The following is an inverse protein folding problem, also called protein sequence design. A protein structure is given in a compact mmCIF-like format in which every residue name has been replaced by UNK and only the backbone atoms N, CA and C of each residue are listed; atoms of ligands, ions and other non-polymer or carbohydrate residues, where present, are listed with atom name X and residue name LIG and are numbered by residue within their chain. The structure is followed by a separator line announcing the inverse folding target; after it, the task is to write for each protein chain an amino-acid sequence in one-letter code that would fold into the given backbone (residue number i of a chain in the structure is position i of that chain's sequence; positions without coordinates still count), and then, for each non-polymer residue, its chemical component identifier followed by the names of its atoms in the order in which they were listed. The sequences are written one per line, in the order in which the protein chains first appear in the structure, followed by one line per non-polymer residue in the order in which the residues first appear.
data_IF_887161192835
#
_entry.id   IF_887161192835
#
_cell.length_a   1.000
_cell.length_b   1.000
_cell.length_c   1.000
_cell.angle_alpha   90.00
_cell.angle_beta   90.00
_cell.angle_gamma   90.00
#
_symmetry.space_group_name_H-M   'P 1'
#
loop_
_entity.id
_entity.type
_entity.pdbx_description
1 polymer ?
#
# COMPACT_ATOMS: atom_id res chain seq x y z
N UNK A 1 1.77 -9.13 -24.54
CA UNK A 1 0.90 -9.66 -23.20
C UNK A 1 -0.01 -9.18 -23.17
N UNK A 2 -1.32 -9.79 -22.35
CA UNK A 2 -2.04 -8.47 -21.80
C UNK A 2 -2.04 -8.51 -20.23
N UNK A 3 -2.31 -6.75 -20.16
CA UNK A 3 -2.14 -6.00 -19.22
C UNK A 3 -2.09 -6.78 -18.23
N UNK A 4 -2.03 -6.77 -16.44
CA UNK A 4 -1.87 -7.13 -15.44
C UNK A 4 -2.46 -5.78 -14.84
N UNK A 5 -3.69 -5.81 -13.98
CA UNK A 5 -4.26 -4.63 -13.33
C UNK A 5 -4.48 -5.26 -11.60
N UNK A 6 -3.43 -4.24 -11.15
CA UNK A 6 -3.51 -4.50 -9.46
C UNK A 6 -4.71 -4.18 -9.00
N UNK A 7 -4.46 -4.53 -7.68
CA UNK A 7 -5.32 -4.48 -6.84
C UNK A 7 -5.20 -2.55 -6.07
N UNK A 8 -5.99 -2.34 -5.43
CA UNK A 8 -6.15 -0.87 -5.54
C UNK A 8 -5.62 -0.89 -3.65
N UNK A 9 -4.63 0.05 -3.26
CA UNK A 9 -4.54 -0.09 -2.03
C UNK A 9 -4.32 1.54 -1.28
N UNK A 10 -5.10 1.70 -0.52
CA UNK A 10 -5.31 3.42 0.18
C UNK A 10 -4.57 3.07 1.83
N UNK A 11 -3.95 4.17 2.15
CA UNK A 11 -3.69 3.96 3.43
C UNK A 11 -4.08 5.36 4.29
N UNK A 12 -4.30 5.54 4.86
CA UNK A 12 -4.90 6.84 5.72
C UNK A 12 -4.22 6.61 7.07
N UNK A 13 -3.65 8.07 7.67
CA UNK A 13 -2.88 8.08 8.74
C UNK A 13 -4.02 9.54 8.95
N UNK A 14 -4.30 9.53 10.83
CA UNK A 14 -5.24 10.22 11.28
C UNK A 14 -5.49 9.83 12.98
N UNK A 15 -5.87 11.01 13.39
CA UNK A 15 -6.18 11.06 14.97
C UNK A 15 -5.60 9.83 15.69
N UNK A 16 -4.33 9.57 15.63
CA UNK A 16 -3.14 8.25 16.75
C UNK A 16 -3.94 7.16 15.68
N UNK A 17 -4.20 6.81 14.61
CA UNK A 17 -4.31 5.59 13.72
C UNK A 17 -3.90 5.77 12.50
N UNK A 18 -3.21 4.75 11.94
CA UNK A 18 -2.95 4.56 10.87
C UNK A 18 -3.68 3.18 10.26
N UNK A 19 -4.15 3.21 8.64
CA UNK A 19 -5.33 2.00 8.57
C UNK A 19 -4.51 1.90 7.12
N UNK A 20 -4.19 0.61 6.67
CA UNK A 20 -4.00 0.53 5.63
C UNK A 20 -4.78 -0.46 4.84
N UNK A 21 -5.56 -0.04 3.92
CA UNK A 21 -7.17 -1.11 3.19
C UNK A 21 -6.97 -1.67 2.00
N UNK A 22 -6.95 -2.54 1.26
CA UNK A 22 -6.62 -2.98 -0.16
C UNK A 22 -7.80 -3.93 -0.43
N UNK A 23 -8.27 -3.90 -1.90
CA UNK A 23 -9.06 -4.49 -2.84
C UNK A 23 -8.42 -5.90 -2.94
N UNK A 24 -9.42 -6.57 -3.28
CA UNK A 24 -8.90 -7.98 -3.75
C UNK A 24 -9.22 -8.32 -5.18
N UNK A 25 -9.20 -7.48 -5.99
CA UNK A 25 -9.68 -7.73 -7.39
C UNK A 25 -8.43 -8.16 -8.34
N UNK A 26 -7.86 -9.28 -8.93
CA UNK A 26 -6.68 -9.41 -9.71
C UNK A 26 -7.36 -9.57 -11.28
N UNK A 27 -7.43 -9.14 -11.71
CA UNK A 27 -7.64 -9.00 -13.58
C UNK A 27 -6.62 -9.00 -14.38
N UNK A 28 -6.98 -10.03 -15.11
CA UNK A 28 -5.77 -9.88 -16.77
C UNK A 28 -6.72 -9.23 -17.51
N UNK A 29 -6.36 -8.15 -18.64
CA UNK A 29 -7.03 -7.31 -19.20
C UNK A 29 -8.28 -7.45 -18.68
N UNK A 30 -9.48 -7.58 -19.30
CA UNK A 30 -10.63 -7.46 -19.45
C UNK A 30 -11.73 -8.52 -18.30
N UNK A 31 -10.87 -9.46 -17.99
CA UNK A 31 -11.19 -10.48 -17.53
C UNK A 31 -10.84 -10.53 -15.54
N UNK A 32 -11.51 -10.55 -14.87
CA UNK A 32 -11.08 -11.00 -13.38
C UNK A 32 -10.80 -12.39 -13.42
N UNK A 33 -9.63 -12.71 -12.82
CA UNK A 33 -9.15 -13.96 -12.25
C UNK A 33 -9.22 -14.15 -11.16
N UNK A 34 -9.28 -12.99 -10.00
CA UNK A 34 -8.87 -13.57 -9.20
C UNK A 34 -9.67 -12.32 -8.10
N UNK A 35 -11.39 -12.26 -7.40
CA UNK A 35 -11.69 -11.27 -6.39
C UNK A 35 -11.16 -11.25 -5.35
N UNK A 36 -10.62 -12.12 -4.51
CA UNK A 36 -9.99 -12.23 -3.06
C UNK A 36 -8.59 -12.33 -2.84
N UNK A 37 -7.60 -11.74 -3.83
CA UNK A 37 -5.97 -11.20 -3.25
C UNK A 37 -6.42 -10.46 -2.07
N UNK A 38 -4.87 -10.69 -1.20
CA UNK A 38 -4.82 -10.23 -0.04
C UNK A 38 -3.67 -10.14 -0.29
N UNK A 39 -3.41 -8.78 -0.20
CA UNK A 39 -1.96 -7.68 -0.32
C UNK A 39 -1.85 -6.56 0.61
N UNK A 40 -2.55 -6.65 1.50
CA UNK A 40 -1.98 -5.82 2.90
C UNK A 40 -1.72 -7.05 3.75
N UNK A 41 -0.73 -6.73 4.40
CA UNK A 41 -0.19 -7.68 5.46
C UNK A 41 0.45 -6.78 6.45
N UNK A 42 0.97 -7.22 7.65
CA UNK A 42 1.92 -7.18 8.65
C UNK A 42 3.09 -7.19 8.32
N UNK A 43 4.71 -6.60 8.73
CA UNK A 43 5.53 -7.20 8.65
C UNK A 43 6.25 -6.54 9.91
N UNK A 44 7.52 -7.24 9.71
CA UNK A 44 8.49 -7.32 10.76
C UNK A 44 8.38 -8.05 12.15
N UNK A 45 8.97 -7.31 13.10
CA UNK A 45 9.04 -8.14 14.52
C UNK A 45 7.52 -7.51 14.98
N UNK A 46 6.64 -8.49 15.51
CA UNK A 46 5.70 -8.19 16.16
C UNK A 46 4.53 -7.69 15.20
N UNK A 47 4.85 -7.69 13.89
CA UNK A 47 3.64 -7.02 13.06
C UNK A 47 4.06 -5.75 13.22
N UNK A 48 4.71 -4.70 13.53
CA UNK A 48 4.87 -3.30 13.74
C UNK A 48 5.06 -2.23 12.74
N UNK A 49 5.01 -3.28 11.29
CA UNK A 49 5.17 -1.95 9.85
C UNK A 49 3.92 -2.92 9.38
N UNK A 50 2.60 -2.29 8.87
CA UNK A 50 1.37 -2.73 7.72
C UNK A 50 2.09 -2.17 6.68
N UNK A 51 1.98 -3.14 5.25
CA UNK A 51 2.88 -3.28 4.20
C UNK A 51 1.07 -3.39 3.36
N UNK A 52 1.24 -2.65 2.06
CA UNK A 52 0.20 -2.80 0.92
C UNK A 52 1.02 -2.84 -0.32
N UNK A 53 0.91 -4.01 -1.44
CA UNK A 53 1.47 -4.14 -2.81
C UNK A 53 0.80 -3.90 -3.80
N UNK A 54 0.99 -3.12 -4.80
CA UNK A 54 0.04 -3.16 -5.67
C UNK A 54 1.18 -3.78 -7.72
N UNK A 55 1.10 -4.72 -7.56
CA UNK A 55 1.83 -5.69 -8.76
C UNK A 55 1.61 -7.10 -8.45
N UNK A 56 2.29 -7.46 -9.06
CA UNK A 56 2.71 -9.34 -9.10
C UNK A 56 2.67 -9.54 -7.82
N UNK A 57 2.09 -10.40 -7.39
CA UNK A 57 2.41 -11.83 -6.36
C UNK A 57 3.62 -11.76 -5.57
N UNK A 58 4.54 -12.55 -7.05
CA UNK A 58 5.50 -12.48 -6.07
C UNK A 58 6.59 -11.67 -5.99
N UNK A 59 6.66 -10.63 -6.69
CA UNK A 59 7.29 -9.69 -6.29
C UNK A 59 7.14 -8.99 -5.11
N UNK A 60 5.74 -8.71 -4.81
CA UNK A 60 5.31 -8.61 -3.41
C UNK A 60 6.50 -9.28 -2.01
N UNK A 61 6.31 -10.50 -2.33
CA UNK A 61 6.73 -11.48 -1.59
C UNK A 61 8.23 -11.07 -1.99
N UNK A 62 9.18 -11.17 -2.25
CA UNK A 62 10.17 -11.10 -2.59
C UNK A 62 10.54 -9.22 -1.81
N UNK A 63 9.98 -8.22 -2.53
CA UNK A 63 9.92 -7.13 -1.66
C UNK A 63 9.72 -7.08 -0.04
N UNK A 64 8.98 -7.49 0.13
CA UNK A 64 8.60 -7.60 1.84
C UNK A 64 9.65 -8.49 2.55
N UNK A 65 10.17 -9.69 1.99
CA UNK A 65 11.14 -10.46 2.75
C UNK A 65 12.62 -9.30 2.37
N UNK A 66 12.84 -9.00 1.76
CA UNK A 66 14.03 -7.89 1.98
C UNK A 66 13.84 -6.38 2.96
N UNK A 67 12.64 -6.05 2.60
CA UNK A 67 12.02 -4.80 3.80
C UNK A 67 12.16 -5.32 5.00
N UNK A 68 11.71 -6.95 5.50
CA UNK A 68 11.92 -7.34 6.42
C UNK A 68 13.21 -7.60 7.22
N UNK A 69 14.40 -7.90 6.65
CA UNK A 69 15.82 -8.10 6.94
C UNK A 69 16.38 -6.45 6.79
N UNK A 70 15.97 -5.89 5.92
CA UNK A 70 16.35 -4.13 6.61
C UNK A 70 15.94 -3.83 8.34
N UNK A 71 14.62 -4.16 8.27
CA UNK A 71 14.05 -3.56 9.17
C UNK A 71 14.59 -4.80 10.51
N UNK A 72 14.51 -5.64 9.99
CA UNK A 72 16.21 -5.97 11.25
C UNK A 72 16.98 -5.21 12.03
N UNK A 73 17.81 -5.18 10.87
CA UNK A 73 19.37 -4.55 10.74
C UNK A 73 19.38 -3.36 11.07
N UNK A 74 17.90 -2.30 10.72
CA UNK A 74 17.97 -1.02 11.51
C UNK A 74 17.19 -0.79 12.60
N UNK A 75 17.03 -2.06 13.26
CA UNK A 75 16.15 -1.75 14.83
C UNK A 75 14.72 -1.14 14.56
N UNK A 76 13.94 -1.69 13.70
CA UNK A 76 12.87 -1.38 13.17
C UNK A 76 12.10 -0.12 12.60
N UNK A 77 13.29 0.69 12.18
CA UNK A 77 13.75 2.02 11.65
C UNK A 77 13.19 2.03 10.33
N UNK A 78 11.56 2.23 10.02
CA UNK A 78 10.74 2.03 9.14
C UNK A 78 11.74 3.26 7.96
N UNK A 79 12.04 4.55 8.02
CA UNK A 79 12.25 5.18 7.06
C UNK A 79 13.83 4.75 6.63
N UNK A 80 14.71 4.27 7.47
CA UNK A 80 15.88 3.90 7.16
C UNK A 80 16.31 2.47 6.40
N UNK A 81 15.19 1.80 6.17
CA UNK A 81 14.76 0.22 6.41
C UNK A 81 14.39 0.41 4.71
N UNK A 82 13.46 1.56 4.74
CA UNK A 82 12.64 1.67 3.08
C UNK A 82 13.64 2.92 2.45
N UNK A 83 14.87 3.58 2.95
CA UNK A 83 15.77 3.75 2.28
C UNK A 83 16.58 3.01 1.32
N UNK A 84 16.82 2.17 2.33
CA UNK A 84 17.94 1.24 1.97
C UNK A 84 17.40 -0.10 0.90
N UNK A 85 16.18 -0.16 1.09
CA UNK A 85 15.60 -0.85 0.01
C UNK A 85 15.38 -0.61 -1.37
N UNK A 86 14.98 1.00 -1.35
CA UNK A 86 14.89 1.82 -2.62
C UNK A 86 15.90 1.96 -3.32
N UNK A 87 17.15 2.12 -2.53
CA UNK A 87 18.87 1.90 -3.68
C UNK A 87 18.81 0.51 -4.05
N UNK A 88 18.78 -0.73 -3.18
CA UNK A 88 18.26 -1.97 -3.57
C UNK A 88 17.98 -2.42 -4.99
N UNK A 89 16.36 -1.78 -4.97
CA UNK A 89 15.59 -2.16 -5.95
C UNK A 89 15.76 -1.32 -6.95
N UNK A 90 16.38 -0.49 -6.84
CA UNK A 90 17.58 0.89 -8.23
C UNK A 90 18.11 -0.14 -8.98
N UNK A 91 19.18 -0.75 -8.00
CA UNK A 91 20.64 -1.32 -8.37
C UNK A 91 20.20 -2.55 -8.70
N UNK A 92 18.99 -3.15 -8.42
CA UNK A 92 18.99 -4.26 -9.07
C UNK A 92 18.59 -4.73 -10.19
N UNK A 93 19.09 -5.66 -10.94
CA UNK A 93 18.82 -5.88 -12.66
C UNK A 93 17.47 -6.44 -12.51
N UNK A 94 17.41 -6.90 -11.42
CA UNK A 94 15.61 -8.03 -12.08
C UNK A 94 14.74 -7.02 -10.90
N UNK A 95 15.08 -5.87 -10.33
CA UNK A 95 14.00 -5.54 -9.17
C UNK A 95 13.59 -4.29 -10.24
N UNK A 96 14.17 -3.09 -11.03
CA UNK A 96 14.18 -2.10 -11.54
C UNK A 96 13.16 -2.38 -13.15
N UNK A 97 13.19 -2.94 -13.08
CA UNK A 97 11.87 -3.40 -14.41
C UNK A 97 10.48 -3.63 -13.91
N UNK A 98 10.42 -4.10 -12.38
CA UNK A 98 9.27 -4.00 -11.96
C UNK A 98 8.27 -2.46 -11.56
N UNK A 99 7.53 -2.29 -12.30
CA UNK A 99 6.40 -1.37 -12.66
C UNK A 99 5.36 -1.25 -11.59
N UNK A 100 6.20 -2.06 -9.84
CA UNK A 100 5.09 -2.36 -8.91
C UNK A 100 5.29 -0.76 -7.98
N UNK A 101 4.55 -0.65 -7.14
CA UNK A 101 4.47 0.26 -5.84
C UNK A 101 3.97 -0.40 -4.92
N UNK A 102 4.51 0.16 -3.47
CA UNK A 102 4.40 -0.23 -2.53
C UNK A 102 4.61 0.49 -0.97
N UNK A 103 2.86 0.27 -0.65
CA UNK A 103 2.98 1.56 0.99
C UNK A 103 3.63 0.73 1.83
N UNK A 104 4.04 1.23 2.83
CA UNK A 104 4.83 1.17 4.07
C UNK A 104 4.22 1.98 4.99
N UNK A 105 3.78 1.24 6.18
CA UNK A 105 3.35 2.31 7.58
C UNK A 105 3.85 1.66 8.69
N UNK A 106 4.96 2.45 9.90
CA UNK A 106 4.40 2.17 11.04
C UNK A 106 3.37 3.33 12.06
N UNK A 107 4.05 2.91 13.42
CA UNK A 107 3.33 3.95 13.80
C UNK A 107 3.96 5.58 13.93
N UNK A 108 4.73 6.27 13.01
CA UNK A 108 5.46 7.12 12.98
C UNK A 108 4.91 7.61 12.02
N UNK A 109 5.31 6.71 10.62
CA UNK A 109 5.96 7.70 9.29
C UNK A 109 4.84 6.59 8.66
N UNK A 110 4.16 7.12 7.26
CA UNK A 110 4.02 6.15 6.25
C UNK A 110 4.11 6.41 4.91
N UNK A 111 5.22 5.80 4.07
CA UNK A 111 6.01 5.54 2.89
C UNK A 111 5.56 4.78 1.63
N UNK A 112 5.34 5.58 0.33
CA UNK A 112 5.40 5.21 -0.93
C UNK A 112 7.18 4.62 -1.27
N UNK A 113 6.81 3.27 -1.78
CA UNK A 113 8.53 3.32 -2.21
C UNK A 113 7.61 2.24 -4.21
N UNK A 114 8.98 3.19 -4.65
CA UNK A 114 8.89 2.89 -6.10
C UNK A 114 9.82 2.07 -6.85
N UNK A 115 9.59 1.29 -8.02
CA UNK A 115 10.66 0.34 -8.55
C UNK A 115 11.80 1.22 -8.85
N UNK A 116 11.64 3.14 -9.29
CA UNK A 116 12.16 3.67 -9.64
C UNK A 116 13.64 4.54 -8.47
N UNK A 117 13.17 3.71 -7.37
CA UNK A 117 14.18 3.59 -5.80
C UNK A 117 13.96 5.58 -5.33
N UNK A 118 12.38 5.79 -5.35
CA UNK A 118 11.70 6.85 -4.67
C UNK A 118 11.08 6.71 -3.40
N UNK A 119 11.26 7.00 -2.54
CA UNK A 119 10.86 6.91 -0.90
C UNK A 119 9.84 8.55 -1.08
N UNK A 120 8.59 8.35 -0.85
CA UNK A 120 7.45 9.66 -0.80
C UNK A 120 7.00 9.17 0.35
N UNK A 121 6.93 10.24 1.35
CA UNK A 121 6.44 10.54 2.33
C UNK A 121 4.93 11.24 1.84
N UNK A 122 3.73 10.99 1.98
CA UNK A 122 2.42 11.33 1.23
C UNK A 122 1.65 12.88 2.13
N UNK A 123 1.64 13.84 1.23
CA UNK A 123 1.15 15.14 2.32
C UNK A 123 -0.23 14.38 2.39
N UNK A 124 -0.83 14.75 4.17
CA UNK A 124 -2.02 15.03 4.40
C UNK A 124 -1.79 13.58 5.03
N UNK A 125 -1.24 12.73 4.93
CA UNK A 125 -1.51 11.30 5.93
C UNK A 125 -2.12 10.52 4.58
N UNK A 126 -2.83 10.65 3.76
CA UNK A 126 -3.41 9.87 2.28
C UNK A 126 -1.95 9.52 1.53
N UNK A 127 -2.14 8.04 1.59
CA UNK A 127 -1.78 7.38 0.18
C UNK A 127 -2.66 6.55 -0.27
N UNK A 128 -2.10 6.22 -2.20
CA UNK A 128 -3.13 5.20 -2.06
C UNK A 128 -2.09 4.57 -3.54
N UNK A 129 -2.26 3.96 -3.79
CA UNK A 129 -1.81 3.18 -5.19
C UNK A 129 -2.34 1.89 -5.66
N UNK A 130 -2.05 1.74 -7.47
CA UNK A 130 -3.09 1.30 -7.71
C UNK A 130 -3.81 0.93 -8.76
N UNK A 131 -4.65 -0.07 -9.51
CA UNK A 131 -5.57 0.54 -10.76
C UNK A 131 -6.82 1.76 -10.56
N UNK A 132 -7.20 1.43 -8.84
CA UNK A 132 -8.01 2.83 -8.53
C UNK A 132 -7.38 3.90 -7.96
N UNK A 133 -6.62 3.29 -6.94
CA UNK A 133 -5.75 4.28 -6.39
C UNK A 133 -5.72 5.73 -6.74
N UNK A 134 -6.15 6.70 -7.90
CA UNK A 134 -6.15 8.02 -7.86
C UNK A 134 -8.18 8.28 -7.02
N UNK A 135 -9.10 7.00 -7.55
CA UNK A 135 -10.24 7.28 -7.30
C UNK A 135 -10.15 7.32 -5.49
N UNK A 136 -9.59 6.50 -5.11
CA UNK A 136 -9.65 6.06 -3.52
C UNK A 136 -8.89 7.60 -2.93
N UNK A 137 -7.64 8.12 -3.53
CA UNK A 137 -7.07 8.66 -3.09
C UNK A 137 -7.85 10.26 -3.16
N UNK A 138 -8.41 10.50 -4.60
CA UNK A 138 -9.32 11.75 -3.90
C UNK A 138 -10.69 11.41 -3.09
N UNK A 139 -11.02 10.71 -2.76
CA UNK A 139 -12.47 10.42 -2.21
C UNK A 139 -11.84 10.61 -1.10
N UNK A 140 -10.56 9.78 -0.16
CA UNK A 140 -10.09 9.81 1.06
C UNK A 140 -9.22 11.40 1.45
N UNK A 141 -8.87 11.85 0.33
CA UNK A 141 -9.00 13.43 0.87
C UNK A 141 -10.03 14.54 0.50
N UNK A 142 -11.38 13.85 0.23
CA UNK A 142 -12.46 14.82 0.01
C UNK A 142 -12.98 14.65 1.86
N UNK A 143 -12.78 12.98 2.21
CA UNK A 143 -13.27 12.85 3.82
C UNK A 143 -12.30 13.11 4.89
N UNK A 144 -11.23 13.27 4.69
CA UNK A 144 -10.27 13.50 5.61
C UNK A 144 -10.82 14.64 6.75
N UNK A 145 -11.14 15.73 5.74
CA UNK A 145 -11.71 17.28 6.54
C UNK A 145 -12.90 16.94 7.44
N UNK A 146 -14.04 16.22 7.25
CA UNK A 146 -14.81 16.11 7.74
C UNK A 146 -15.36 14.57 8.43
N UNK A 147 -14.28 13.94 8.55
CA UNK A 147 -14.36 12.28 9.12
C UNK A 147 -12.97 11.96 9.97
N UNK A 148 -13.22 11.48 11.43
CA UNK A 148 -12.19 12.11 12.33
C UNK A 148 -11.56 10.39 12.56
N UNK A 149 -12.42 9.55 12.05
CA UNK A 149 -11.97 8.14 12.35
C UNK A 149 -11.55 7.23 10.51
N UNK A 150 -10.17 7.03 11.01
CA UNK A 150 -9.23 6.72 9.82
C UNK A 150 -10.22 5.29 9.04
N UNK A 151 -10.48 4.46 9.98
CA UNK A 151 -10.78 3.12 9.40
C UNK A 151 -12.11 3.82 8.72
N UNK A 152 -12.86 4.46 8.70
CA UNK A 152 -14.04 4.68 8.19
C UNK A 152 -14.05 5.73 6.85
N UNK A 153 -12.70 6.46 6.92
CA UNK A 153 -12.35 6.96 5.71
C UNK A 153 -11.88 6.29 4.32
N UNK A 154 -11.03 5.08 5.25
CA UNK A 154 -10.37 3.71 4.81
C UNK A 154 -11.46 3.35 3.98
N UNK A 155 -12.46 3.06 4.67
CA UNK A 155 -14.01 2.33 4.05
C UNK A 155 -14.85 2.87 2.65
N UNK A 156 -15.06 4.47 3.28
CA UNK A 156 -16.20 5.11 2.41
C UNK A 156 -15.30 5.22 1.26
N UNK A 157 -13.76 5.76 1.37
CA UNK A 157 -13.30 6.00 0.03
C UNK A 157 -13.38 4.55 -1.08
N UNK A 158 -12.97 3.37 -0.41
CA UNK A 158 -12.76 2.35 -1.37
C UNK A 158 -13.80 2.13 -1.60
N UNK A 159 -14.93 1.98 -1.19
CA UNK A 159 -16.22 1.83 -1.62
C UNK A 159 -16.39 2.65 -2.88
N UNK A 160 -15.88 3.71 -3.04
CA UNK A 160 -16.20 5.11 -4.00
C UNK A 160 -15.24 4.43 -5.53
N UNK A 161 -13.94 3.72 -4.91
CA UNK A 161 -13.00 3.38 -5.65
C UNK A 161 -13.76 1.81 -6.27
N UNK A 162 -14.50 1.47 -5.75
CA UNK A 162 -15.09 -0.05 -6.34
C UNK A 162 -16.05 0.56 -7.17
N UNK A 163 -16.91 1.43 -7.24
CA UNK A 163 -18.20 1.71 -7.88
C UNK A 163 -17.35 2.33 -9.34
N UNK A 164 -16.78 3.13 -9.02
CA UNK A 164 -15.63 3.95 -10.50
C UNK A 164 -14.86 2.86 -10.74
N UNK A 165 -14.09 2.64 -10.50
CA UNK A 165 -12.91 1.79 -11.14
C UNK A 165 -13.25 0.31 -11.57
N UNK A 166 -13.43 0.03 -12.92
CA UNK A 166 -13.76 -1.80 -13.08
C UNK A 166 -12.68 -2.74 -12.97
N UNK A 167 -11.36 -2.56 -12.35
CA UNK A 167 -10.35 -2.69 -11.76
C UNK A 167 -10.37 -2.82 -10.48
N UNK A 168 -11.19 -2.29 -9.34
CA UNK A 168 -11.31 -2.54 -7.97
C UNK A 168 -12.69 -2.86 -7.49
N UNK A 169 -12.58 -3.64 -6.26
CA UNK A 169 -14.24 -4.65 -5.73
C UNK A 169 -14.40 -3.92 -4.87
N UNK A 170 -15.08 -4.48 -4.23
CA UNK A 170 -15.76 -4.76 -2.87
C UNK A 170 -15.04 -5.46 -1.74
N UNK A 171 -14.39 -6.56 -2.26
CA UNK A 171 -14.20 -7.29 -1.19
C UNK A 171 -12.06 -6.85 -0.44
N UNK A 172 -12.62 -6.09 0.41
CA UNK A 172 -11.19 -5.61 0.64
C UNK A 172 -10.41 -6.33 2.51
N UNK A 173 -9.67 -6.16 2.48
CA UNK A 173 -8.73 -6.43 3.10
C UNK A 173 -7.88 -5.48 4.06
N UNK A 174 -7.89 -5.09 5.45
CA UNK A 174 -7.77 -4.17 6.07
C UNK A 174 -6.79 -4.05 7.56
N UNK A 175 -6.14 -3.45 7.53
CA UNK A 175 -4.86 -3.61 8.34
C UNK A 175 -4.64 -2.16 9.62
N UNK A 176 -4.88 -2.05 10.56
CA UNK A 176 -5.24 -0.77 11.60
C UNK A 176 -4.04 -1.13 12.83
N UNK A 177 -3.99 0.04 13.04
CA UNK A 177 -2.08 0.32 14.36
C UNK A 177 -2.40 1.44 14.43
N UNK A 178 -2.20 1.68 15.60
CA UNK A 178 -1.96 2.82 16.57
C UNK A 178 -0.76 3.90 15.94
N UNK A 179 -1.26 4.94 15.75
CA UNK A 179 0.02 6.09 15.63
C UNK A 179 0.12 7.06 16.41
N UNK A 180 1.28 7.95 16.41
CA UNK A 180 1.89 8.39 17.13
C UNK A 180 1.36 9.91 16.91
N UNK A 181 0.92 9.96 15.46
CA UNK A 181 0.14 11.24 15.43
C UNK A 181 -1.25 10.93 14.69
#
# INVERSE_FOLDING_TARGET
MPVWHGTTILSVRRNGKVVVIGDGQVSMGQTVMKPNAKKVRRLGADGQVIGGFAGATADAFTLFERLEAKLERHQGKLMRAAVELAKDWRTDKYLRNLEAMMIVADKDVTLILTGNGDVLEPENGVAAIGSGGNYALAAARALVDYEADAETVCRKAMAIAAEVCVYTNDRTTIEVMDSTS
#
